data_IF_042875506369
#
_entry.id   IF_042875506369
#
_cell.length_a   1.000
_cell.length_b   1.000
_cell.length_c   1.000
_cell.angle_alpha   90.00
_cell.angle_beta   90.00
_cell.angle_gamma   90.00
#
_symmetry.space_group_name_H-M   'P 1'
#
loop_
_entity.id
_entity.type
_entity.pdbx_description
1 polymer ?
#
# COMPACT_ATOMS: atom_id res chain seq x y z
N UNK A 1 2.65 -9.78 -14.72
CA UNK A 1 1.47 -9.77 -14.17
C UNK A 1 1.86 -9.76 -12.73
N UNK A 2 1.62 -8.22 -12.62
CA UNK A 2 2.24 -7.91 -10.41
C UNK A 2 1.06 -8.95 -9.78
N UNK A 3 1.45 -10.05 -9.46
CA UNK A 3 0.99 -10.64 -8.13
C UNK A 3 2.08 -10.28 -7.40
N UNK A 4 2.03 -10.03 -5.76
CA UNK A 4 2.73 -9.84 -4.75
C UNK A 4 2.14 -10.30 -3.48
N UNK A 5 3.44 -10.00 -2.96
CA UNK A 5 3.10 -10.85 -1.25
C UNK A 5 2.44 -9.55 0.00
N UNK A 6 2.60 -8.43 -0.81
CA UNK A 6 2.29 -6.97 0.11
C UNK A 6 2.04 -6.01 -0.90
N UNK A 7 1.12 -4.98 -0.54
CA UNK A 7 0.72 -3.53 -1.56
C UNK A 7 0.92 -2.93 -0.56
N UNK A 8 1.52 -1.65 -0.86
CA UNK A 8 1.53 -0.30 -0.10
C UNK A 8 0.62 0.89 -1.02
N UNK A 9 -0.19 0.76 -0.90
CA UNK A 9 -1.57 1.82 -1.42
C UNK A 9 -0.94 3.28 -1.02
N UNK A 10 -0.72 4.10 -2.43
CA UNK A 10 -0.55 5.13 -1.38
C UNK A 10 -1.83 6.13 -2.35
N UNK A 11 -2.56 7.34 -2.06
CA UNK A 11 -3.58 7.90 -2.85
C UNK A 11 -3.03 9.29 -1.99
N UNK A 12 -4.00 10.57 -2.87
CA UNK A 12 -4.26 11.67 -2.79
C UNK A 12 -5.07 12.05 -1.97
N UNK A 13 -4.97 12.35 -0.45
CA UNK A 13 -5.69 12.18 0.51
C UNK A 13 -7.26 12.26 0.12
N UNK A 14 -7.07 14.04 -0.03
CA UNK A 14 -7.89 15.08 -0.51
C UNK A 14 -8.72 14.63 -2.05
N UNK A 15 -8.51 13.66 -2.85
CA UNK A 15 -9.07 13.59 -3.96
C UNK A 15 -9.98 12.84 -4.31
N UNK A 16 -10.93 13.26 -4.44
CA UNK A 16 -12.43 12.10 -4.74
C UNK A 16 -12.05 11.37 -5.78
N UNK A 17 -11.61 12.18 -6.91
CA UNK A 17 -10.71 11.39 -8.10
C UNK A 17 -9.89 9.70 -7.83
N UNK A 18 -9.37 10.18 -6.92
CA UNK A 18 -8.74 8.74 -6.57
C UNK A 18 -9.19 7.62 -5.39
N UNK A 19 -10.15 8.34 -4.81
CA UNK A 19 -10.81 8.00 -4.03
C UNK A 19 -11.80 6.88 -4.70
N UNK A 20 -12.43 7.37 -5.80
CA UNK A 20 -13.25 6.72 -6.54
C UNK A 20 -12.41 5.23 -7.83
N UNK A 21 -11.51 5.71 -7.73
CA UNK A 21 -10.17 5.39 -8.70
C UNK A 21 -9.87 4.22 -7.86
N UNK A 22 -9.51 4.06 -6.41
CA UNK A 22 -9.37 2.89 -5.63
C UNK A 22 -10.48 2.24 -5.13
N UNK A 23 -11.97 2.49 -5.20
CA UNK A 23 -12.90 1.92 -5.22
C UNK A 23 -13.32 0.97 -6.02
N UNK A 24 -12.83 1.47 -7.49
CA UNK A 24 -13.00 0.46 -8.45
C UNK A 24 -11.85 -0.85 -8.97
N UNK A 25 -10.91 -0.22 -8.24
CA UNK A 25 -10.07 -1.24 -7.90
C UNK A 25 -9.76 -2.20 -7.23
N UNK A 26 -10.98 -1.78 -5.94
CA UNK A 26 -11.14 -3.00 -5.27
C UNK A 26 -12.42 -3.81 -5.15
N UNK A 27 -12.74 -3.20 -6.06
CA UNK A 27 -14.25 -3.87 -6.58
C UNK A 27 -13.80 -5.18 -7.91
N UNK A 28 -12.36 -5.07 -8.67
CA UNK A 28 -12.21 -5.50 -9.68
C UNK A 28 -12.02 -6.95 -9.26
N UNK A 29 -12.61 -7.67 -9.98
CA UNK A 29 -12.59 -9.45 -10.06
C UNK A 29 -10.90 -10.04 -10.04
N UNK A 30 -10.06 -9.56 -10.58
CA UNK A 30 -8.90 -9.84 -10.78
C UNK A 30 -7.52 -9.47 -9.49
N UNK A 31 -8.27 -7.91 -8.68
CA UNK A 31 -7.65 -7.43 -7.76
C UNK A 31 -7.98 -8.30 -6.12
N UNK A 32 -9.41 -8.96 -6.24
CA UNK A 32 -9.70 -9.92 -5.65
C UNK A 32 -8.82 -11.10 -5.40
N UNK A 33 -8.08 -11.53 -7.01
CA UNK A 33 -7.84 -12.92 -6.52
C UNK A 33 -5.82 -12.68 -6.03
N UNK A 34 -5.76 -12.06 -5.95
CA UNK A 34 -4.06 -11.43 -5.41
C UNK A 34 -4.13 -12.22 -4.17
N UNK A 35 -2.73 -12.72 -4.39
CA UNK A 35 -2.29 -13.31 -3.01
C UNK A 35 -2.50 -12.13 -1.38
N UNK A 36 -1.64 -11.07 -1.82
CA UNK A 36 -1.95 -9.96 -1.11
C UNK A 36 -3.05 -9.26 -0.38
N UNK A 37 -4.11 -9.42 -0.88
CA UNK A 37 -5.45 -9.10 -1.22
C UNK A 37 -6.27 -10.26 -0.15
N UNK A 38 -5.92 -11.45 -0.48
CA UNK A 38 -6.72 -12.44 0.16
C UNK A 38 -6.16 -12.64 1.52
N UNK A 39 -4.65 -12.36 1.59
CA UNK A 39 -4.43 -12.67 3.23
C UNK A 39 -4.10 -11.27 3.53
N UNK A 40 -5.18 -10.38 3.33
CA UNK A 40 -5.03 -9.30 3.66
C UNK A 40 -3.44 -8.13 3.99
N UNK A 41 -2.98 -8.49 3.00
CA UNK A 41 -1.41 -7.60 2.88
C UNK A 41 -1.54 -5.97 2.09
N UNK A 42 -2.42 -5.69 2.53
CA UNK A 42 -3.31 -4.45 1.69
C UNK A 42 -2.50 -3.26 2.60
N UNK A 43 -1.83 -2.26 2.34
CA UNK A 43 -1.57 -1.71 3.83
C UNK A 43 -1.48 0.19 2.89
N UNK A 44 -2.82 0.98 3.24
CA UNK A 44 -2.97 2.11 2.47
C UNK A 44 -2.05 2.96 3.41
N UNK A 45 -1.32 3.89 2.88
CA UNK A 45 -0.20 4.30 3.28
C UNK A 45 0.01 6.11 3.13
N UNK A 46 0.77 6.94 3.71
CA UNK A 46 0.51 8.14 3.42
C UNK A 46 1.31 8.81 2.58
N UNK A 47 0.49 9.43 1.34
CA UNK A 47 1.16 9.85 -0.16
C UNK A 47 2.48 10.79 0.30
N UNK A 48 2.44 11.57 1.22
CA UNK A 48 3.92 12.31 1.29
C UNK A 48 5.05 11.64 1.66
N UNK A 49 4.80 10.88 2.77
CA UNK A 49 5.63 9.76 3.26
C UNK A 49 6.21 8.91 1.82
N UNK A 50 5.30 8.81 1.06
CA UNK A 50 5.96 7.65 0.07
C UNK A 50 5.76 8.31 -1.64
N UNK A 51 5.81 9.49 -1.66
CA UNK A 51 5.79 9.75 -3.07
C UNK A 51 6.43 11.23 -2.98
N UNK A 52 6.61 12.13 -2.21
CA UNK A 52 6.52 13.45 -2.28
C UNK A 52 7.71 14.12 -1.08
N UNK A 53 7.91 12.91 -0.09
CA UNK A 53 9.13 13.49 0.76
C UNK A 53 10.15 13.91 0.35
N UNK A 54 11.29 13.22 -0.62
CA UNK A 54 12.16 13.51 -1.34
C UNK A 54 13.35 13.53 -1.13
N UNK A 55 13.69 13.32 0.29
CA UNK A 55 14.32 13.54 1.27
C UNK A 55 14.64 12.25 2.43
N UNK A 56 15.52 12.27 3.14
CA UNK A 56 16.05 11.36 4.02
C UNK A 56 14.65 10.94 5.05
N UNK A 57 14.39 11.62 5.72
CA UNK A 57 13.38 12.02 6.48
C UNK A 57 12.12 11.13 5.82
N UNK A 58 11.82 11.15 4.88
CA UNK A 58 10.90 10.53 3.89
C UNK A 58 11.21 9.07 4.24
N UNK A 59 12.31 8.57 3.14
CA UNK A 59 12.66 7.06 3.18
C UNK A 59 13.30 6.70 4.37
N UNK A 60 13.23 7.22 5.36
CA UNK A 60 13.34 6.34 6.47
C UNK A 60 12.14 6.30 7.42
N UNK A 61 10.73 7.23 7.19
CA UNK A 61 9.79 6.39 7.28
C UNK A 61 8.79 5.62 6.35
N UNK A 62 9.21 5.92 5.01
CA UNK A 62 9.17 4.05 4.43
C UNK A 62 9.78 2.54 4.85
N UNK A 63 10.75 3.26 5.27
CA UNK A 63 11.55 1.64 5.90
C UNK A 63 11.07 1.53 7.20
N UNK A 64 10.53 2.57 7.85
CA UNK A 64 10.34 2.19 9.20
C UNK A 64 8.84 1.15 9.36
N UNK A 65 7.97 1.96 8.12
CA UNK A 65 6.62 1.18 8.01
C UNK A 65 6.42 -0.18 7.14
N UNK A 66 7.67 -0.32 6.38
CA UNK A 66 7.48 -1.61 5.62
C UNK A 66 8.59 -2.77 6.56
N UNK A 67 9.58 -1.98 7.36
CA UNK A 67 9.78 -3.15 8.77
C UNK A 67 8.86 -3.33 9.42
N UNK A 68 8.16 -2.36 9.64
CA UNK A 68 7.01 -2.95 11.12
C UNK A 68 6.21 -3.71 9.86
N UNK A 69 6.03 -3.93 9.05
CA UNK A 69 4.75 -5.20 7.92
C UNK A 69 5.38 -6.06 8.07
N UNK A 70 6.44 -5.90 7.15
CA UNK A 70 7.02 -7.30 6.81
C UNK A 70 7.76 -7.94 7.71
N UNK A 71 8.32 -7.84 9.49
CA UNK A 71 8.50 -8.07 10.17
C UNK A 71 7.41 -8.99 10.82
N UNK A 72 6.21 -8.12 11.09
CA UNK A 72 5.32 -8.79 11.51
C UNK A 72 4.49 -10.07 11.36
N UNK A 73 4.88 -9.88 9.85
CA UNK A 73 3.83 -11.33 9.12
C UNK A 73 5.15 -12.34 9.30
N UNK A 74 6.11 -12.68 9.54
CA UNK A 74 7.32 -13.65 9.83
C UNK A 74 7.31 -13.94 11.05
N UNK A 75 6.79 -12.98 12.00
CA UNK A 75 6.42 -13.69 13.43
C UNK A 75 5.24 -14.53 13.71
N UNK A 76 4.33 -14.84 12.57
CA UNK A 76 3.22 -15.38 12.21
C UNK A 76 3.26 -16.48 11.47
#
# INVERSE_FOLDING_TARGET
MVDADLFFVFQRADSNAAQHTYDKLVQNPFWQQLRAVRDHQVWRVDAVAWSLSGGILGANRMLDEIARVALADSAS
#
